data_IF_350944143789
#
_entry.id   IF_350944143789
#
_cell.length_a   1.000
_cell.length_b   1.000
_cell.length_c   1.000
_cell.angle_alpha   90.00
_cell.angle_beta   90.00
_cell.angle_gamma   90.00
#
_symmetry.space_group_name_H-M   'P 1'
#
loop_
_entity.id
_entity.type
_entity.pdbx_description
1 polymer ?
#
# COMPACT_ATOMS: atom_id res chain seq x y z
N UNK A 1 5.47 19.84 -33.17
CA UNK A 1 4.32 19.72 -32.44
C UNK A 1 2.91 19.79 -33.34
N UNK A 2 2.35 18.74 -32.62
CA UNK A 2 0.69 18.78 -33.49
C UNK A 2 -0.30 19.05 -32.64
N UNK A 3 -0.97 20.03 -32.71
CA UNK A 3 -1.86 20.68 -31.98
C UNK A 3 -2.99 20.15 -32.03
N UNK A 4 -3.75 19.65 -33.11
CA UNK A 4 -4.91 18.63 -34.03
C UNK A 4 -4.67 17.34 -32.89
N UNK A 5 -3.65 16.77 -32.92
CA UNK A 5 -3.48 15.33 -31.77
C UNK A 5 -3.45 15.75 -30.23
N UNK A 6 -2.96 17.20 -30.06
CA UNK A 6 -2.87 17.38 -28.45
C UNK A 6 -4.32 17.62 -27.87
N UNK A 7 -4.64 18.43 -29.06
CA UNK A 7 -6.52 18.45 -28.48
C UNK A 7 -6.97 17.11 -28.96
N UNK A 8 -7.26 16.37 -29.81
CA UNK A 8 -7.66 15.15 -29.52
C UNK A 8 -7.42 14.55 -28.73
N UNK A 9 -6.66 14.63 -27.88
CA UNK A 9 -6.43 13.66 -27.18
C UNK A 9 -6.15 13.96 -25.45
N UNK A 10 -6.45 15.21 -25.49
CA UNK A 10 -6.87 15.99 -24.28
C UNK A 10 -7.64 15.10 -23.29
N UNK A 11 -9.14 14.76 -23.51
CA UNK A 11 -9.77 14.52 -22.86
C UNK A 11 -9.68 13.20 -22.37
N UNK A 12 -8.61 12.39 -23.04
CA UNK A 12 -7.48 11.17 -22.61
C UNK A 12 -6.68 11.13 -21.05
N UNK A 13 -6.49 12.49 -22.01
CA UNK A 13 -5.15 12.74 -20.63
C UNK A 13 -6.09 13.20 -19.25
N UNK A 14 -7.45 13.84 -19.30
CA UNK A 14 -7.48 14.68 -17.96
C UNK A 14 -8.30 13.22 -17.45
N UNK A 15 -9.08 12.03 -17.75
CA UNK A 15 -9.27 11.07 -17.68
C UNK A 15 -8.48 10.32 -16.92
N UNK A 16 -7.23 10.09 -17.19
CA UNK A 16 -6.22 8.93 -16.51
C UNK A 16 -5.65 10.07 -15.88
N UNK A 17 -5.55 11.63 -15.45
CA UNK A 17 -4.92 11.93 -14.52
C UNK A 17 -6.13 12.19 -13.50
N UNK A 18 -7.19 12.09 -13.47
CA UNK A 18 -8.39 11.79 -12.22
C UNK A 18 -8.38 10.59 -12.22
N UNK A 19 -8.19 9.58 -12.68
CA UNK A 19 -8.23 7.86 -12.56
C UNK A 19 -6.49 7.78 -11.73
N UNK A 20 -5.32 8.53 -11.81
CA UNK A 20 -4.21 8.38 -11.10
C UNK A 20 -4.29 9.36 -9.99
N UNK A 21 -5.20 10.59 -9.54
CA UNK A 21 -5.44 10.55 -8.43
C UNK A 21 -6.00 9.83 -7.40
N UNK A 22 -7.38 8.93 -8.16
CA UNK A 22 -8.39 8.59 -7.51
C UNK A 22 -7.61 7.41 -6.96
N UNK A 23 -7.03 6.52 -7.99
CA UNK A 23 -6.06 5.69 -7.68
C UNK A 23 -4.88 5.74 -6.40
N UNK A 24 -4.39 7.12 -6.73
CA UNK A 24 -3.16 7.00 -5.64
C UNK A 24 -3.70 7.73 -4.00
N UNK A 25 -4.71 8.64 -3.85
CA UNK A 25 -5.71 8.95 -2.47
C UNK A 25 -5.77 7.65 -2.24
N UNK A 26 -6.57 6.90 -2.80
CA UNK A 26 -7.40 5.62 -2.48
C UNK A 26 -6.57 4.46 -1.95
N UNK A 27 -5.16 3.99 -2.31
CA UNK A 27 -4.18 3.08 -2.28
C UNK A 27 -3.28 4.04 -1.30
N UNK A 28 -3.17 5.02 -0.86
CA UNK A 28 -2.43 5.93 0.51
C UNK A 28 -3.10 5.69 1.55
N UNK A 29 -4.36 5.92 1.59
CA UNK A 29 -5.44 5.68 2.32
C UNK A 29 -5.61 4.36 3.41
N UNK A 30 -5.48 3.77 2.23
CA UNK A 30 -5.65 1.87 2.65
C UNK A 30 -4.14 1.84 3.21
N UNK A 31 -3.45 2.18 2.62
CA UNK A 31 -1.83 1.97 2.79
C UNK A 31 -1.60 2.16 4.09
N UNK A 32 -1.84 3.27 4.51
CA UNK A 32 -1.87 3.89 5.73
C UNK A 32 -2.51 3.01 7.21
N UNK A 33 -3.89 2.83 7.16
CA UNK A 33 -4.63 1.91 7.58
C UNK A 33 -3.87 0.64 8.06
N UNK A 34 -3.39 -0.25 6.86
CA UNK A 34 -3.11 -1.36 6.85
C UNK A 34 -1.46 -1.34 7.30
N UNK A 35 -0.87 -0.16 7.19
CA UNK A 35 0.36 0.26 7.59
C UNK A 35 0.63 0.23 9.26
N UNK A 36 -0.26 1.07 9.63
CA UNK A 36 -0.55 1.41 11.19
C UNK A 36 -1.14 0.26 11.78
N UNK A 37 -2.18 -0.59 11.05
CA UNK A 37 -2.74 -2.11 12.05
C UNK A 37 -1.76 -3.13 12.23
N UNK A 38 -0.52 -2.96 11.14
CA UNK A 38 0.48 -4.20 11.30
C UNK A 38 1.40 -3.28 12.30
N UNK A 39 1.94 -2.13 11.97
CA UNK A 39 3.06 -1.57 13.34
C UNK A 39 2.59 -1.86 14.03
N UNK A 40 1.34 -1.51 14.89
CA UNK A 40 0.80 -1.70 16.16
C UNK A 40 0.92 -3.35 16.21
N UNK A 41 0.23 -4.11 15.79
CA UNK A 41 0.69 -6.07 15.44
C UNK A 41 1.99 -5.93 16.03
N UNK A 42 2.85 -5.59 15.14
CA UNK A 42 3.93 -6.23 16.02
C UNK A 42 4.97 -5.24 16.80
N UNK A 43 4.28 -3.95 17.32
CA UNK A 43 5.00 -3.04 18.58
C UNK A 43 4.59 -3.88 19.46
N UNK A 44 3.42 -4.33 19.92
CA UNK A 44 2.85 -4.58 20.89
C UNK A 44 3.39 -6.30 20.97
N UNK A 45 3.72 -6.56 20.33
CA UNK A 45 4.29 -8.21 19.65
C UNK A 45 3.18 -9.42 20.43
N UNK A 46 2.17 -9.04 19.22
CA UNK A 46 0.66 -10.10 19.41
C UNK A 46 1.13 -11.42 19.46
N UNK A 47 1.01 -12.23 19.93
CA UNK A 47 0.85 -13.98 19.25
C UNK A 47 0.63 -14.35 18.04
N UNK A 48 1.13 -14.46 17.30
CA UNK A 48 0.67 -15.47 16.15
C UNK A 48 0.65 -14.09 14.99
N UNK A 49 -0.16 -13.68 15.47
CA UNK A 49 -0.75 -12.11 14.23
C UNK A 49 1.08 -11.39 14.03
N UNK A 50 2.02 -11.13 15.02
CA UNK A 50 3.21 -10.90 14.55
C UNK A 50 3.70 -11.59 13.61
N UNK A 51 3.68 -12.99 13.80
CA UNK A 51 4.52 -13.92 12.74
C UNK A 51 4.09 -13.69 11.08
N UNK A 52 2.29 -13.60 11.14
CA UNK A 52 1.73 -13.40 10.18
C UNK A 52 2.08 -12.32 9.33
N UNK A 53 2.06 -10.91 10.26
CA UNK A 53 2.02 -9.95 9.57
C UNK A 53 3.45 -9.77 9.25
N UNK A 54 4.72 -9.85 9.60
CA UNK A 54 5.74 -10.36 9.48
C UNK A 54 6.12 -10.89 8.12
N UNK A 55 5.30 -11.97 7.79
CA UNK A 55 5.55 -12.48 6.52
C UNK A 55 4.89 -12.00 5.61
N UNK A 56 4.05 -11.38 5.81
CA UNK A 56 3.57 -10.75 4.68
C UNK A 56 4.05 -8.93 4.32
N UNK A 57 4.71 -8.51 5.27
CA UNK A 57 5.84 -7.53 5.04
C UNK A 57 7.22 -7.65 4.19
N UNK A 58 7.12 -9.33 4.54
CA UNK A 58 8.42 -9.69 3.53
C UNK A 58 7.81 -10.11 2.59
N UNK A 59 7.13 -10.63 2.68
CA UNK A 59 6.50 -11.52 1.16
C UNK A 59 6.21 -10.08 0.15
N UNK A 60 5.21 -8.53 0.78
CA UNK A 60 5.43 -8.06 -0.33
C UNK A 60 6.05 -7.16 -0.40
N UNK A 61 7.24 -6.51 0.07
CA UNK A 61 8.38 -5.90 -0.28
C UNK A 61 9.11 -6.27 -1.58
N UNK A 62 9.17 -7.88 -1.00
CA UNK A 62 10.30 -8.83 -2.24
C UNK A 62 8.92 -9.12 -3.50
N UNK A 63 8.31 -8.27 -3.53
CA UNK A 63 7.80 -9.09 -5.09
C UNK A 63 7.69 -7.33 -5.28
N UNK A 64 7.68 -7.86 -6.95
CA UNK A 64 7.59 -6.05 -7.86
C UNK A 64 6.38 -6.07 -7.75
N UNK A 65 5.73 -4.83 -7.94
CA UNK A 65 4.29 -4.39 -7.97
C UNK A 65 3.84 -5.01 -9.07
N UNK A 66 4.15 -4.50 -10.00
CA UNK A 66 3.44 -5.48 -11.41
C UNK A 66 3.53 -6.37 -11.27
N UNK A 67 4.33 -7.93 -10.71
CA UNK A 67 3.78 -9.12 -10.15
C UNK A 67 2.66 -8.68 -9.63
N UNK A 68 2.57 -8.44 -8.66
CA UNK A 68 1.52 -8.44 -7.33
C UNK A 68 0.39 -8.03 -8.41
N UNK A 69 -0.07 -6.96 -8.69
CA UNK A 69 -1.03 -6.75 -9.96
C UNK A 69 -1.27 -8.01 -10.94
N UNK A 70 -0.64 -8.34 -11.33
CA UNK A 70 -1.01 -9.73 -12.24
C UNK A 70 -1.34 -10.52 -11.55
N UNK A 71 -1.08 -11.25 -9.98
CA UNK A 71 -1.63 -11.97 -9.89
C UNK A 71 -3.09 -11.36 -8.97
N UNK A 72 -3.30 -10.19 -8.80
CA UNK A 72 -4.43 -9.68 -8.64
C UNK A 72 -5.92 -10.07 -9.80
N UNK A 73 -5.11 -8.88 -10.79
CA UNK A 73 -6.04 -9.02 -11.91
C UNK A 73 -6.72 -10.14 -12.34
N UNK A 74 -5.42 -11.38 -12.30
CA UNK A 74 -5.68 -12.84 -13.34
C UNK A 74 -6.46 -13.67 -12.53
N UNK A 75 -5.53 -13.61 -11.10
CA UNK A 75 -5.96 -14.78 -9.81
C UNK A 75 -7.57 -14.59 -9.11
N UNK A 76 -8.01 -13.19 -8.79
CA UNK A 76 -8.99 -13.46 -8.32
C UNK A 76 -10.11 -14.31 -8.99
N UNK A 77 -10.63 -13.59 -10.85
CA UNK A 77 -11.54 -14.18 -11.34
C UNK A 77 -11.13 -15.23 -11.04
N UNK A 78 -10.12 -16.40 -10.86
CA UNK A 78 -10.29 -17.46 -11.01
C UNK A 78 -11.19 -18.73 -9.65
N UNK A 79 -10.64 -17.49 -8.35
CA UNK A 79 -11.28 -17.83 -7.28
C UNK A 79 -12.89 -17.35 -7.12
N UNK A 80 -13.37 -16.83 -8.53
CA UNK A 80 -14.68 -16.58 -8.31
C UNK A 80 -14.96 -15.15 -7.77
N UNK A 81 -14.01 -14.62 -7.36
CA UNK A 81 -14.26 -13.19 -6.71
C UNK A 81 -14.05 -11.89 -8.33
N UNK A 82 -15.22 -11.23 -8.68
CA UNK A 82 -14.48 -10.57 -10.10
C UNK A 82 -14.88 -9.10 -9.48
N UNK A 83 -13.62 -8.38 -9.87
CA UNK A 83 -13.05 -7.21 -10.02
C UNK A 83 -12.86 -6.65 -11.29
N UNK A 84 -12.64 -4.88 -11.20
CA UNK A 84 -12.25 -4.12 -12.08
C UNK A 84 -10.60 -3.96 -11.55
N UNK A 85 -10.28 -3.11 -13.09
CA UNK A 85 -8.64 -3.10 -13.30
C UNK A 85 -8.54 -1.90 -12.21
N UNK A 86 -9.43 -0.86 -11.37
CA UNK A 86 -9.49 0.25 -10.90
C UNK A 86 -9.52 -0.40 -9.39
N UNK A 87 -10.13 -1.43 -8.87
CA UNK A 87 -10.23 -2.13 -7.36
C UNK A 87 -8.70 -2.86 -7.43
N UNK A 88 -8.21 -3.93 -8.51
CA UNK A 88 -7.37 -4.31 -8.60
C UNK A 88 -6.05 -3.85 -8.28
N UNK A 89 -5.67 -2.41 -8.55
CA UNK A 89 -4.70 -1.30 -8.85
C UNK A 89 -4.67 -0.72 -7.47
N UNK A 90 -6.17 -0.30 -6.66
CA UNK A 90 -5.93 0.08 -5.44
C UNK A 90 -5.79 -0.72 -4.32
N UNK A 91 -6.01 -2.28 -4.29
CA UNK A 91 -5.53 -3.49 -3.82
C UNK A 91 -4.29 -3.15 -3.93
N UNK A 92 -3.57 -3.37 -5.11
CA UNK A 92 -2.30 -3.66 -5.16
C UNK A 92 -1.22 -2.47 -4.77
N UNK A 93 -1.86 -1.52 -4.84
CA UNK A 93 -1.44 -0.42 -3.93
C UNK A 93 -1.17 -0.30 -2.36
N UNK A 94 -2.46 -0.84 -1.92
CA UNK A 94 -2.28 -0.91 -0.51
C UNK A 94 -1.67 -1.64 0.08
N UNK A 95 -1.67 -3.35 -0.90
CA UNK A 95 -0.57 -4.20 -0.46
C UNK A 95 0.40 -3.92 0.18
N UNK A 96 1.21 -3.16 -1.35
CA UNK A 96 2.59 -2.85 -0.95
C UNK A 96 3.06 -1.58 -0.26
N UNK A 97 1.98 -0.67 -0.62
CA UNK A 97 2.25 0.51 0.11
C UNK A 97 1.76 0.36 1.84
N UNK A 98 1.28 -0.75 2.02
CA UNK A 98 0.57 -0.74 3.25
C UNK A 98 2.38 -1.62 3.85
N UNK A 99 2.50 -2.28 3.57
CA UNK A 99 4.16 -3.28 3.71
C UNK A 99 5.39 -2.28 4.25
N UNK A 100 5.28 -1.23 3.44
CA UNK A 100 6.33 -0.56 3.54
C UNK A 100 6.08 1.20 4.37
N UNK A 101 4.72 1.52 4.70
CA UNK A 101 4.21 2.16 5.68
C UNK A 101 4.10 1.14 7.12
N UNK A 102 3.99 -0.09 7.21
CA UNK A 102 4.21 -0.71 8.33
C UNK A 102 5.70 -0.64 8.65
N UNK A 103 6.52 -0.73 8.56
CA UNK A 103 7.83 -0.63 8.47
C UNK A 103 8.65 0.71 9.09
N UNK A 104 7.85 2.14 8.00
CA UNK A 104 7.88 3.57 8.57
C UNK A 104 7.45 3.87 10.09
N UNK A 105 6.17 3.02 10.16
CA UNK A 105 5.44 3.08 11.08
C UNK A 105 6.34 2.50 12.54
N UNK A 106 6.89 1.45 12.09
CA UNK A 106 7.33 0.64 13.35
C UNK A 106 8.42 0.93 13.61
N UNK A 107 9.57 1.15 12.72
CA UNK A 107 10.97 2.18 12.76
C UNK A 107 10.79 3.34 13.88
N UNK A 108 9.65 4.27 13.13
CA UNK A 108 9.04 5.67 13.76
C UNK A 108 8.87 5.30 15.78
N UNK A 109 8.32 4.32 15.78
CA UNK A 109 7.56 4.44 17.11
C UNK A 109 8.79 3.34 18.03
N UNK A 110 9.68 2.61 17.03
CA UNK A 110 10.71 2.47 18.10
C UNK A 110 11.77 3.64 18.60
N UNK A 111 11.78 4.27 17.53
CA UNK A 111 12.85 5.36 17.57
C UNK A 111 12.86 6.52 18.97
N UNK A 112 11.16 6.57 19.22
CA UNK A 112 10.61 7.30 19.81
C UNK A 112 10.36 7.04 21.52
N UNK A 113 10.82 5.15 21.84
CA UNK A 113 10.50 4.54 22.79
C UNK A 113 11.65 5.21 23.74
N UNK A 114 13.18 4.55 23.09
CA UNK A 114 14.49 5.46 23.86
C UNK A 114 14.29 7.03 24.34
N UNK A 115 14.17 7.73 23.84
CA UNK A 115 13.76 9.13 23.56
C UNK A 115 12.81 9.30 25.19
N UNK A 116 11.49 8.50 25.18
CA UNK A 116 10.94 9.08 25.72
C UNK A 116 11.35 8.58 27.45
N UNK A 117 11.45 7.30 26.81
CA UNK A 117 12.15 6.29 28.45
C UNK A 117 13.33 7.51 29.30
N UNK A 118 14.30 7.78 28.53
CA UNK A 118 15.50 8.26 29.13
C UNK A 118 14.80 10.17 29.38
N UNK A 119 13.65 10.80 28.73
CA UNK A 119 13.14 12.00 29.61
C UNK A 119 12.34 11.98 30.79
N UNK A 120 11.93 10.50 30.42
CA UNK A 120 10.93 10.27 31.80
C UNK A 120 11.99 9.66 33.35
N UNK A 121 13.20 9.50 32.61
CA UNK A 121 14.50 9.26 34.26
C UNK A 121 15.27 10.40 34.30
N UNK A 122 15.17 11.19 33.35
CA UNK A 122 15.92 12.83 33.82
C UNK A 122 15.29 13.68 34.42
#
# INVERSE_FOLDING_TARGET
MDWNAIQQYLPLYQKAAVLTVRLGVAGIIFAIIIGLACAVIQYDKVPVLRQIVGVYIQLSRNTPLLVQLFFIYYGLPKVGIRTNAEICGIAGLAFLGGSYMAEAFRSGLEAIEPIQTESAYS
#
